data_IF_557084240951
#
_entry.id   IF_557084240951
#
_cell.length_a   1.000
_cell.length_b   1.000
_cell.length_c   1.000
_cell.angle_alpha   90.00
_cell.angle_beta   90.00
_cell.angle_gamma   90.00
#
_symmetry.space_group_name_H-M   'P 1'
#
loop_
_entity.id
_entity.type
_entity.pdbx_description
1 polymer ?
#
# COMPACT_ATOMS: atom_id res chain seq x y z
N UNK A 1 -26.58 -18.30 3.85
CA UNK A 1 -26.51 -17.05 3.71
C UNK A 1 -27.56 -16.34 3.04
N UNK A 2 -27.82 -14.80 3.86
CA UNK A 2 -28.48 -14.41 3.73
C UNK A 2 -28.13 -12.85 2.90
N UNK A 3 -28.65 -11.73 2.45
CA UNK A 3 -28.18 -10.73 2.23
C UNK A 3 -27.98 -9.90 3.26
N UNK A 4 -28.23 -10.00 4.66
CA UNK A 4 -27.40 -9.46 5.59
C UNK A 4 -26.26 -9.98 6.09
N UNK A 5 -26.15 -11.75 5.41
CA UNK A 5 -24.28 -12.16 5.86
C UNK A 5 -23.43 -11.43 4.52
N UNK A 6 -24.19 -11.47 3.39
CA UNK A 6 -22.82 -10.69 2.78
C UNK A 6 -22.66 -9.33 3.12
N UNK A 7 -23.33 -8.42 3.30
CA UNK A 7 -23.69 -7.07 3.62
C UNK A 7 -22.00 -7.09 5.23
N UNK A 8 -22.54 -8.03 6.33
CA UNK A 8 -21.70 -7.90 7.54
C UNK A 8 -20.22 -8.51 6.97
N UNK A 9 -20.05 -9.34 6.03
CA UNK A 9 -19.01 -10.16 5.62
C UNK A 9 -18.15 -8.96 4.71
N UNK A 10 -18.82 -8.18 3.70
CA UNK A 10 -17.99 -7.54 3.42
C UNK A 10 -17.72 -5.93 3.90
N UNK A 11 -18.29 -5.74 5.17
CA UNK A 11 -18.13 -4.47 5.92
C UNK A 11 -16.80 -5.02 6.61
N UNK A 12 -17.22 -6.35 7.09
CA UNK A 12 -15.22 -6.95 7.80
C UNK A 12 -14.51 -7.03 7.03
N UNK A 13 -14.78 -7.17 5.29
CA UNK A 13 -13.64 -6.71 4.44
C UNK A 13 -12.64 -5.49 4.64
N UNK A 14 -14.13 -4.45 4.18
CA UNK A 14 -14.17 -3.11 4.20
C UNK A 14 -12.75 -2.92 5.31
N UNK A 15 -13.02 -3.00 6.76
CA UNK A 15 -12.35 -2.84 8.14
C UNK A 15 -10.66 -3.31 8.00
N UNK A 16 -11.20 -4.79 7.12
CA UNK A 16 -9.42 -4.96 7.09
C UNK A 16 -8.88 -4.31 6.39
N UNK A 17 -9.45 -4.35 4.98
CA UNK A 17 -8.61 -3.02 4.00
C UNK A 17 -8.06 -1.69 4.87
N UNK A 18 -9.18 -0.91 5.78
CA UNK A 18 -8.06 0.32 6.47
C UNK A 18 -7.07 -0.26 7.00
N UNK A 19 -7.09 -1.36 8.09
CA UNK A 19 -6.00 -2.32 8.86
C UNK A 19 -4.94 -2.00 8.09
N UNK A 20 -4.96 -2.95 6.76
CA UNK A 20 -3.97 -2.94 5.88
C UNK A 20 -3.25 -1.65 5.27
N UNK A 21 -4.06 -0.60 4.93
CA UNK A 21 -4.08 0.53 4.64
C UNK A 21 -3.17 1.51 5.50
N UNK A 22 -3.33 0.97 6.87
CA UNK A 22 -2.44 1.64 7.57
C UNK A 22 -1.53 0.91 7.90
N UNK A 23 -1.25 -0.05 8.11
CA UNK A 23 0.05 -0.56 8.30
C UNK A 23 0.89 -0.10 7.31
N UNK A 24 0.54 -0.87 5.91
CA UNK A 24 1.49 -0.08 4.91
C UNK A 24 1.52 1.60 4.63
N UNK A 25 0.73 2.13 4.92
CA UNK A 25 1.38 3.50 4.98
C UNK A 25 2.53 3.36 6.14
N UNK A 26 2.47 2.78 7.61
CA UNK A 26 3.57 3.10 8.31
C UNK A 26 4.24 2.68 7.70
N UNK A 27 4.71 1.12 6.97
CA UNK A 27 5.50 0.65 6.29
C UNK A 27 6.47 1.48 5.30
N UNK A 28 5.60 2.59 4.38
CA UNK A 28 5.67 3.29 3.78
C UNK A 28 7.29 4.78 4.39
N UNK A 29 6.05 5.09 5.94
CA UNK A 29 6.98 6.00 5.80
C UNK A 29 8.83 5.35 6.28
N UNK A 30 9.09 4.44 6.70
CA UNK A 30 10.07 3.71 7.29
C UNK A 30 10.79 3.68 6.23
N UNK A 31 10.17 3.22 4.69
CA UNK A 31 11.14 2.87 3.73
C UNK A 31 11.04 4.04 2.92
N UNK A 32 10.56 5.07 3.45
CA UNK A 32 10.52 6.56 3.16
C UNK A 32 12.33 7.12 3.74
N UNK A 33 12.61 6.83 4.95
CA UNK A 33 13.27 7.28 5.90
C UNK A 33 14.67 6.61 5.56
N UNK A 34 14.49 4.97 5.24
CA UNK A 34 15.96 4.17 4.59
C UNK A 34 16.30 4.37 3.21
N UNK A 35 15.36 4.95 2.45
CA UNK A 35 15.68 5.58 1.04
C UNK A 35 16.04 7.03 0.76
N UNK A 36 15.87 8.10 2.37
CA UNK A 36 16.80 9.14 2.34
C UNK A 36 18.09 8.65 3.18
N UNK A 37 18.12 7.93 4.14
CA UNK A 37 19.19 7.97 4.64
C UNK A 37 20.48 6.76 3.67
N UNK A 38 19.77 5.85 2.80
CA UNK A 38 20.98 5.57 1.76
C UNK A 38 20.43 6.82 0.08
N UNK A 39 20.16 8.04 0.19
CA UNK A 39 20.82 8.55 -0.95
C UNK A 39 21.56 9.67 -0.27
N UNK A 40 21.48 9.77 1.05
CA UNK A 40 22.51 10.22 1.78
C UNK A 40 24.04 9.90 2.14
N UNK A 41 24.06 8.37 1.91
CA UNK A 41 25.13 7.87 2.01
C UNK A 41 25.89 7.31 0.64
N UNK A 42 24.99 7.29 -0.31
CA UNK A 42 25.69 6.99 -1.15
C UNK A 42 25.23 7.98 -2.62
N UNK A 43 25.63 9.20 -1.98
CA UNK A 43 25.71 10.56 -3.03
C UNK A 43 26.06 10.62 -4.00
N UNK A 44 27.84 10.32 -3.48
CA UNK A 44 28.75 10.48 -4.45
C UNK A 44 29.55 8.68 -5.00
N UNK A 45 28.64 7.93 -4.65
CA UNK A 45 29.58 6.93 -4.94
C UNK A 45 28.91 6.20 -6.66
N UNK A 46 29.57 6.44 -7.36
CA UNK A 46 29.48 5.81 -8.97
C UNK A 46 29.39 4.36 -9.11
N UNK A 47 29.32 3.74 -7.77
CA UNK A 47 29.43 2.31 -8.27
C UNK A 47 28.44 1.66 -8.55
N UNK A 48 28.02 0.58 -9.05
CA UNK A 48 27.21 0.07 -9.54
C UNK A 48 25.92 -0.84 -8.19
N UNK A 49 26.56 -1.16 -7.18
CA UNK A 49 25.84 -0.91 -6.24
C UNK A 49 24.65 -0.39 -5.64
N UNK A 50 25.68 1.25 -5.62
CA UNK A 50 25.04 2.30 -5.26
C UNK A 50 24.04 2.83 -6.25
N UNK A 51 24.07 2.41 -7.27
CA UNK A 51 23.18 2.66 -8.46
C UNK A 51 21.63 1.49 -8.27
N UNK A 52 22.20 0.31 -7.86
CA UNK A 52 21.36 -0.75 -7.87
C UNK A 52 20.54 -0.54 -6.49
N UNK A 53 21.16 0.03 -5.58
CA UNK A 53 20.52 0.17 -4.24
C UNK A 53 19.19 1.31 -4.39
N UNK A 54 19.68 2.35 -5.22
CA UNK A 54 18.16 3.45 -5.28
C UNK A 54 17.74 2.93 -6.24
N UNK A 55 17.83 1.93 -6.87
CA UNK A 55 16.52 1.34 -7.66
C UNK A 55 15.34 0.68 -7.15
N UNK A 56 16.38 -0.28 -6.39
CA UNK A 56 15.40 -1.17 -5.66
C UNK A 56 14.79 -0.60 -4.85
N UNK A 57 15.43 0.41 -3.82
CA UNK A 57 14.61 1.45 -3.23
C UNK A 57 13.40 2.58 -3.79
N UNK A 58 13.21 2.50 -4.67
CA UNK A 58 12.42 3.61 -6.03
C UNK A 58 11.21 2.75 -6.17
N UNK A 59 11.50 0.91 -7.07
CA UNK A 59 11.14 0.03 -7.17
C UNK A 59 10.08 -0.32 -5.91
N UNK A 60 10.56 -0.59 -4.63
CA UNK A 60 9.51 -0.64 -3.22
C UNK A 60 9.10 0.37 -2.97
N UNK A 61 9.12 1.86 -3.28
CA UNK A 61 8.10 2.49 -3.36
C UNK A 61 6.94 2.92 -4.12
N UNK A 62 7.26 1.98 -5.12
CA UNK A 62 6.39 2.26 -6.89
C UNK A 62 5.58 1.83 -6.05
N UNK A 63 6.11 -0.06 -5.57
CA UNK A 63 5.10 -1.04 -5.27
C UNK A 63 4.06 -0.99 -4.23
N UNK A 64 4.68 0.29 -3.07
CA UNK A 64 3.53 0.75 -1.66
C UNK A 64 2.57 1.60 -2.90
N UNK A 65 2.72 2.35 -3.43
CA UNK A 65 1.90 2.86 -3.79
C UNK A 65 0.69 2.78 -4.45
N UNK A 66 1.27 1.32 -5.64
CA UNK A 66 0.28 0.29 -6.41
C UNK A 66 -0.60 -0.42 -5.66
N UNK A 67 0.00 -0.93 -4.18
CA UNK A 67 -1.19 -2.03 -3.45
C UNK A 67 -2.36 -0.80 -2.44
N UNK A 68 -1.76 0.50 -2.22
CA UNK A 68 -2.52 1.75 -2.05
C UNK A 68 -3.47 1.81 -2.53
N UNK A 69 -3.11 2.18 -4.02
CA UNK A 69 -4.21 2.27 -5.16
C UNK A 69 -5.41 1.29 -5.07
N UNK A 70 -4.67 -0.05 -4.82
CA UNK A 70 -5.74 -1.31 -5.20
C UNK A 70 -6.36 -1.63 -4.04
N UNK A 71 -5.97 -1.08 -2.97
CA UNK A 71 -6.62 -0.71 -1.63
C UNK A 71 -7.95 -0.04 -1.94
N UNK A 72 -7.78 1.31 -1.92
CA UNK A 72 -8.83 2.34 -2.49
C UNK A 72 -9.79 1.52 -3.34
N UNK A 73 -9.15 1.03 -4.49
CA UNK A 73 -10.00 0.63 -5.43
C UNK A 73 -10.98 -0.44 -5.14
N UNK A 74 -10.09 -1.27 -3.94
CA UNK A 74 -11.55 -2.83 -3.24
C UNK A 74 -12.21 -1.84 -2.67
N UNK A 75 -12.00 -0.93 -1.94
CA UNK A 75 -13.20 0.00 -0.84
C UNK A 75 -14.23 0.47 -1.42
N UNK A 76 -14.03 1.43 -2.87
CA UNK A 76 -14.87 1.64 -3.42
C UNK A 76 -15.82 0.86 -4.31
N UNK A 77 -15.25 -0.19 -5.02
CA UNK A 77 -16.07 -1.49 -4.73
C UNK A 77 -17.16 -2.09 -4.15
N UNK A 78 -16.64 -2.27 -2.92
CA UNK A 78 -17.32 -2.49 -2.17
C UNK A 78 -18.49 -2.06 -1.43
N UNK A 79 -18.17 -0.48 -1.45
CA UNK A 79 -19.30 0.50 -1.17
C UNK A 79 -20.17 0.62 -2.14
N UNK A 80 -19.61 0.51 -3.41
CA UNK A 80 -20.61 0.60 -4.79
C UNK A 80 -21.44 -0.83 -4.63
N UNK A 81 -21.37 -1.77 -4.77
CA UNK A 81 -21.57 -3.15 -4.49
C UNK A 81 -23.19 -3.25 -3.16
N UNK A 82 -22.20 -2.61 -2.16
CA UNK A 82 -23.31 -2.16 -0.88
C UNK A 82 -24.49 -1.47 -1.27
N UNK A 83 -24.25 -0.29 -2.22
CA UNK A 83 -24.88 0.56 -2.33
C UNK A 83 -26.02 -0.12 -3.22
N UNK A 84 -25.93 -1.52 -4.06
CA UNK A 84 -26.79 -1.83 -4.96
C UNK A 84 -27.57 -2.79 -3.97
N UNK A 85 -27.29 -3.64 -2.51
CA UNK A 85 -28.03 -4.45 -1.84
C UNK A 85 -28.29 -4.14 -1.03
N UNK A 86 -28.64 -2.70 -0.57
CA UNK A 86 -29.25 -1.51 0.23
C UNK A 86 -28.54 -2.31 1.77
#
# INVERSE_FOLDING_TARGET
MTIGDVKVTIRKGDQALDDAQMSIEKANARLADASALAIATLHDSKRGEAQESRTALREAADEVELVLRRIKAAKDHAAAYLAIIG
#
